data_IF_736842993334
#
_entry.id   IF_736842993334
#
_cell.length_a   1.000
_cell.length_b   1.000
_cell.length_c   1.000
_cell.angle_alpha   90.00
_cell.angle_beta   90.00
_cell.angle_gamma   90.00
#
_symmetry.space_group_name_H-M   'P 1'
#
loop_
_entity.id
_entity.type
_entity.pdbx_description
1 polymer ?
#
# COMPACT_ATOMS: atom_id res chain seq x y z
N UNK A 1 -14.16 32.23 -4.10
CA UNK A 1 -14.80 32.50 -3.65
C UNK A 1 -16.37 33.21 -3.66
N UNK A 2 -17.08 32.06 -3.39
CA UNK A 2 -18.34 31.89 -3.97
C UNK A 2 -19.62 32.91 -2.60
N UNK A 3 -20.91 32.45 -3.53
CA UNK A 3 -22.11 33.26 -2.71
C UNK A 3 -22.60 32.35 -2.35
N UNK A 4 -23.54 32.79 -0.83
CA UNK A 4 -24.09 31.91 -0.32
C UNK A 4 -25.41 32.89 -0.39
N UNK A 5 -26.58 32.56 -0.63
CA UNK A 5 -28.42 32.65 -1.40
C UNK A 5 -29.10 32.20 -0.29
N UNK A 6 -29.64 33.68 0.43
CA UNK A 6 -31.02 33.06 1.08
C UNK A 6 -32.58 33.29 0.67
N UNK A 7 -33.54 32.30 0.44
CA UNK A 7 -34.36 32.84 0.09
C UNK A 7 -35.50 32.55 1.17
N UNK A 8 -36.13 33.61 1.80
CA UNK A 8 -37.40 33.49 3.28
C UNK A 8 -38.67 33.85 2.54
N UNK A 9 -39.73 33.29 2.73
CA UNK A 9 -40.85 33.28 2.06
C UNK A 9 -42.25 33.77 2.68
N UNK A 10 -41.84 34.37 4.07
CA UNK A 10 -42.84 34.27 4.98
C UNK A 10 -42.41 35.29 6.36
N UNK A 11 -41.29 35.72 6.17
CA UNK A 11 -41.11 36.76 7.00
C UNK A 11 -39.72 38.22 6.66
N UNK A 12 -39.27 38.81 7.54
CA UNK A 12 -38.24 39.99 7.23
C UNK A 12 -37.12 39.66 7.99
N UNK A 13 -36.00 39.35 7.44
CA UNK A 13 -34.37 39.07 7.78
C UNK A 13 -34.20 40.21 8.58
N UNK A 14 -34.05 39.15 10.02
CA UNK A 14 -33.68 40.61 11.27
C UNK A 14 -31.99 40.56 11.12
N UNK A 15 -31.48 40.96 12.17
CA UNK A 15 -29.90 41.80 12.44
C UNK A 15 -29.74 39.99 13.02
N UNK A 16 -30.53 39.58 13.83
CA UNK A 16 -29.75 38.31 14.40
C UNK A 16 -29.75 37.23 13.20
N UNK A 17 -30.09 37.66 11.96
CA UNK A 17 -30.17 36.14 11.20
C UNK A 17 -28.96 36.37 9.94
N UNK A 18 -28.60 37.83 9.85
CA UNK A 18 -27.97 38.53 9.16
C UNK A 18 -26.28 37.90 9.53
N UNK A 19 -26.11 38.32 11.22
CA UNK A 19 -25.17 37.81 11.90
C UNK A 19 -24.87 36.32 12.00
N UNK A 20 -25.64 35.37 12.06
CA UNK A 20 -26.00 33.85 12.13
C UNK A 20 -25.08 33.48 10.57
N UNK A 21 -26.20 34.61 9.28
CA UNK A 21 -25.49 34.13 7.68
C UNK A 21 -23.56 34.76 7.88
N UNK A 22 -23.38 35.46 8.57
CA UNK A 22 -21.78 35.49 8.56
C UNK A 22 -21.27 34.99 9.26
N UNK A 23 -21.63 34.26 10.27
CA UNK A 23 -21.04 33.23 10.91
C UNK A 23 -21.00 31.57 10.36
N UNK A 24 -21.87 31.80 9.76
CA UNK A 24 -22.11 30.52 8.62
C UNK A 24 -20.93 30.27 7.47
N UNK A 25 -21.13 31.74 6.85
CA UNK A 25 -20.19 32.09 5.94
C UNK A 25 -19.02 31.74 6.27
N UNK A 26 -18.02 31.71 7.54
CA UNK A 26 -16.86 32.07 7.87
C UNK A 26 -16.42 30.43 8.34
N UNK A 27 -17.70 29.98 8.37
CA UNK A 27 -17.79 28.12 8.71
C UNK A 27 -17.56 28.00 7.32
N UNK A 28 -18.47 27.96 6.88
CA UNK A 28 -18.33 27.74 5.26
C UNK A 28 -17.33 28.04 4.36
N UNK A 29 -16.62 29.47 4.60
CA UNK A 29 -15.39 29.64 3.83
C UNK A 29 -13.78 29.16 4.61
N UNK A 30 -14.02 28.39 5.69
CA UNK A 30 -13.12 28.02 6.19
C UNK A 30 -13.47 26.40 5.32
N UNK A 31 -14.67 25.70 5.54
CA UNK A 31 -14.97 24.11 4.74
C UNK A 31 -14.58 24.45 3.18
N UNK A 32 -15.09 25.60 2.74
CA UNK A 32 -14.76 26.32 1.35
C UNK A 32 -13.27 26.28 0.61
N UNK A 33 -12.15 27.00 2.02
CA UNK A 33 -10.83 26.88 1.56
C UNK A 33 -10.22 26.07 1.67
N UNK A 34 -10.86 24.78 2.36
CA UNK A 34 -10.41 23.27 2.16
C UNK A 34 -11.06 22.49 1.04
N UNK A 35 -12.24 23.16 0.62
CA UNK A 35 -12.92 22.92 -0.29
C UNK A 35 -13.15 23.31 -1.76
N UNK A 36 -11.98 24.62 -2.12
CA UNK A 36 -11.32 25.34 -3.42
C UNK A 36 -10.64 24.94 -3.98
N UNK A 37 -9.70 23.33 -3.66
CA UNK A 37 -9.16 22.74 -4.59
C UNK A 37 -9.71 21.72 -5.14
N UNK A 38 -11.35 21.50 -4.64
CA UNK A 38 -11.76 20.40 -5.98
C UNK A 38 -11.86 20.76 -7.56
N UNK A 39 -10.97 20.04 -8.22
CA UNK A 39 -11.20 19.57 -9.60
C UNK A 39 -12.15 20.76 -10.67
N UNK A 40 -11.14 21.05 -10.82
CA UNK A 40 -12.21 21.54 -12.22
C UNK A 40 -11.59 20.00 -13.07
N UNK A 41 -12.41 19.63 -13.87
CA UNK A 41 -12.19 18.32 -14.85
C UNK A 41 -10.70 17.99 -15.86
N UNK A 42 -10.00 19.46 -16.13
CA UNK A 42 -9.02 19.97 -16.40
C UNK A 42 -7.74 19.50 -15.24
N UNK A 43 -8.00 19.90 -13.99
CA UNK A 43 -7.16 19.69 -13.07
C UNK A 43 -7.01 18.19 -12.72
N UNK A 44 -8.27 17.77 -12.71
CA UNK A 44 -8.44 16.21 -12.45
C UNK A 44 -7.43 15.36 -13.44
N UNK A 45 -7.45 15.58 -14.82
CA UNK A 45 -6.86 15.39 -16.08
C UNK A 45 -5.02 15.94 -15.91
N UNK A 46 -5.05 16.84 -15.25
CA UNK A 46 -3.68 16.86 -15.56
C UNK A 46 -2.90 16.32 -13.99
N UNK A 47 -3.69 16.05 -13.06
CA UNK A 47 -3.41 15.18 -11.99
C UNK A 47 -3.36 14.18 -12.62
N UNK A 48 -4.18 13.76 -13.17
CA UNK A 48 -3.87 12.07 -13.85
C UNK A 48 -2.72 12.08 -14.65
N UNK A 49 -2.39 13.19 -15.23
CA UNK A 49 -1.03 12.86 -16.27
C UNK A 49 -0.16 13.23 -15.40
N UNK A 50 0.21 13.27 -14.55
CA UNK A 50 1.04 14.38 -13.89
C UNK A 50 0.94 12.56 -13.14
N UNK A 51 0.56 12.01 -12.52
CA UNK A 51 0.39 10.79 -11.94
C UNK A 51 0.91 9.10 -12.55
N UNK A 52 0.56 9.68 -14.56
CA UNK A 52 1.15 8.29 -15.16
C UNK A 52 2.54 8.89 -15.58
N UNK A 53 2.41 10.27 -15.24
CA UNK A 53 4.18 10.53 -15.77
C UNK A 53 3.70 11.10 -17.49
N UNK A 54 2.92 11.25 -17.40
CA UNK A 54 2.33 12.13 -19.19
C UNK A 54 2.42 13.60 -19.27
N UNK A 55 2.46 13.98 -20.44
CA UNK A 55 2.59 15.25 -20.97
C UNK A 55 3.58 16.39 -20.28
N UNK A 56 3.43 17.53 -20.60
CA UNK A 56 4.61 18.81 -19.65
C UNK A 56 4.75 18.83 -18.64
N UNK A 57 5.83 17.86 -18.06
CA UNK A 57 6.04 18.22 -16.71
C UNK A 57 6.10 19.44 -16.29
N UNK A 58 6.67 20.71 -16.52
CA UNK A 58 7.04 21.55 -16.51
C UNK A 58 5.76 22.85 -16.48
N UNK A 59 4.70 22.26 -17.40
CA UNK A 59 3.54 22.73 -17.47
C UNK A 59 3.30 22.39 -16.45
N UNK A 60 3.12 21.34 -15.67
CA UNK A 60 2.31 20.73 -14.63
C UNK A 60 2.80 20.77 -13.55
N UNK A 61 4.10 21.25 -13.10
CA UNK A 61 4.56 21.62 -12.21
C UNK A 61 3.92 23.31 -11.73
N UNK A 62 4.35 24.00 -12.56
CA UNK A 62 3.94 25.24 -12.78
C UNK A 62 2.19 25.43 -12.22
N UNK A 63 1.30 24.59 -13.24
CA UNK A 63 0.07 24.32 -12.69
C UNK A 63 -0.30 24.08 -10.99
N UNK A 64 0.38 22.86 -10.75
CA UNK A 64 -0.29 22.80 -9.45
C UNK A 64 0.67 22.87 -8.49
N UNK A 65 1.60 24.42 -8.72
CA UNK A 65 2.47 25.21 -7.89
C UNK A 65 3.68 24.12 -7.18
N UNK A 66 4.12 23.14 -7.76
CA UNK A 66 5.31 22.30 -7.61
C UNK A 66 6.61 22.59 -7.70
N UNK A 67 7.22 22.72 -6.59
CA UNK A 67 8.74 22.99 -7.20
C UNK A 67 9.44 21.65 -7.42
N UNK A 68 10.18 22.18 -8.98
CA UNK A 68 10.85 21.10 -10.00
C UNK A 68 11.76 19.70 -8.98
N UNK A 69 12.19 20.78 -8.11
CA UNK A 69 13.47 20.15 -7.29
C UNK A 69 13.14 19.67 -5.80
N UNK A 70 11.56 20.14 -5.09
CA UNK A 70 11.26 19.24 -3.91
C UNK A 70 11.20 17.90 -4.08
N UNK A 71 11.58 17.08 -2.73
CA UNK A 71 11.45 16.14 -2.49
C UNK A 71 9.95 15.79 -2.63
N UNK A 72 9.54 14.92 -3.16
CA UNK A 72 7.43 14.71 -3.34
C UNK A 72 7.31 12.79 -3.40
N UNK A 73 6.15 12.49 -2.57
CA UNK A 73 5.82 11.17 -2.59
C UNK A 73 5.13 11.23 -2.84
N UNK A 74 4.28 9.64 -3.19
CA UNK A 74 2.47 9.78 -3.43
C UNK A 74 2.29 8.77 -2.17
N UNK A 75 0.81 8.79 -1.66
CA UNK A 75 0.29 8.27 -0.54
C UNK A 75 -0.76 7.79 -1.74
N UNK A 76 -0.95 6.18 -1.52
CA UNK A 76 -2.14 5.70 -1.92
C UNK A 76 -3.57 4.98 -1.23
N UNK A 77 -4.36 5.86 -1.10
CA UNK A 77 -5.34 5.13 0.14
C UNK A 77 -6.64 4.45 -0.40
N UNK A 78 -7.33 2.97 0.01
CA UNK A 78 -8.20 2.68 -0.34
C UNK A 78 -8.89 2.44 0.88
N UNK A 79 -10.18 3.14 0.98
CA UNK A 79 -11.23 2.78 2.15
C UNK A 79 -12.48 2.63 1.77
N UNK A 80 -12.13 1.06 0.53
CA UNK A 80 -13.24 0.35 -0.56
C UNK A 80 -14.28 -0.81 0.70
N UNK A 81 -13.53 -0.61 1.98
CA UNK A 81 -14.31 -1.09 2.82
C UNK A 81 -15.39 -0.82 3.93
N UNK A 82 -14.98 0.43 3.46
CA UNK A 82 -16.07 2.18 4.21
C UNK A 82 -16.97 2.63 3.64
N UNK A 83 -17.60 2.89 4.56
CA UNK A 83 -18.96 3.98 3.85
C UNK A 83 -18.80 5.02 3.32
N UNK A 84 -19.32 5.71 2.59
CA UNK A 84 -18.77 7.21 2.24
C UNK A 84 -18.82 8.61 2.68
N UNK A 85 -19.60 8.25 3.75
CA UNK A 85 -19.66 9.70 4.75
C UNK A 85 -17.91 9.61 5.50
N UNK A 86 -17.70 8.37 5.72
CA UNK A 86 -16.48 7.94 6.63
C UNK A 86 -15.47 8.18 5.47
N UNK A 87 -15.46 7.88 4.21
CA UNK A 87 -14.31 8.61 3.54
C UNK A 87 -14.21 9.76 3.15
N UNK A 88 -15.21 10.53 3.31
CA UNK A 88 -14.57 12.07 3.40
C UNK A 88 -14.51 12.56 4.43
N UNK A 89 -14.78 12.16 5.61
CA UNK A 89 -13.93 12.43 7.03
C UNK A 89 -12.74 12.28 7.13
N UNK A 90 -12.06 11.03 6.58
CA UNK A 90 -11.06 10.52 6.31
C UNK A 90 -9.98 11.31 5.51
N UNK A 91 -10.45 11.38 4.39
CA UNK A 91 -9.75 12.28 3.69
C UNK A 91 -9.69 13.84 3.90
N UNK A 92 -10.46 14.34 4.29
CA UNK A 92 -10.82 15.66 4.95
C UNK A 92 -9.61 15.77 6.40
N UNK A 93 -9.78 14.61 7.31
CA UNK A 93 -8.74 14.74 8.37
C UNK A 93 -7.70 14.28 7.85
N UNK A 94 -7.11 13.58 7.19
CA UNK A 94 -5.50 13.62 6.53
C UNK A 94 -5.15 14.50 5.95
N UNK A 95 -5.60 15.43 5.00
CA UNK A 95 -5.53 16.73 3.81
C UNK A 95 -4.98 17.60 5.14
N UNK A 96 -5.86 17.78 6.34
CA UNK A 96 -5.62 18.68 7.53
C UNK A 96 -4.17 18.24 8.16
N UNK A 97 -4.10 16.70 8.57
CA UNK A 97 -2.77 16.27 9.26
C UNK A 97 -1.33 16.98 8.39
N UNK A 98 -1.68 16.49 7.10
CA UNK A 98 -0.59 17.01 6.13
C UNK A 98 -0.42 18.60 6.07
N UNK A 99 -1.06 19.41 5.70
CA UNK A 99 -0.95 21.08 6.69
C UNK A 99 -0.48 20.89 7.73
N UNK A 100 -0.51 20.61 9.13
CA UNK A 100 -0.97 20.79 10.26
C UNK A 100 1.42 20.67 10.48
N UNK A 101 1.48 19.46 9.54
CA UNK A 101 2.96 18.80 9.56
C UNK A 101 3.91 19.72 8.38
N UNK A 102 3.09 20.95 8.17
CA UNK A 102 4.22 21.64 6.83
C UNK A 102 4.23 20.88 5.52
N UNK A 103 3.29 19.68 4.88
CA UNK A 103 3.03 19.20 3.74
C UNK A 103 2.32 19.85 2.84
N UNK A 104 2.62 20.57 1.82
CA UNK A 104 2.03 20.98 0.69
C UNK A 104 1.69 19.69 -0.43
N UNK A 105 0.11 19.42 -0.78
CA UNK A 105 -0.31 18.50 -0.98
C UNK A 105 -1.50 18.86 -2.11
N UNK A 106 -1.55 17.31 -3.15
CA UNK A 106 -2.35 17.66 -3.98
C UNK A 106 -3.34 16.60 -4.34
N UNK A 107 -4.92 16.26 -4.48
CA UNK A 107 -5.63 14.86 -4.15
C UNK A 107 -6.37 14.82 -5.28
N UNK A 108 -6.40 13.16 -6.00
CA UNK A 108 -7.12 12.76 -7.19
C UNK A 108 -7.66 11.93 -6.24
N UNK A 109 -9.14 11.85 -6.67
CA UNK A 109 -9.79 10.94 -5.50
C UNK A 109 -10.55 10.10 -7.27
N UNK A 110 -10.65 8.81 -7.30
CA UNK A 110 -11.04 8.17 -8.33
C UNK A 110 -11.63 6.99 -7.78
N UNK A 111 -13.31 6.87 -7.83
CA UNK A 111 -13.99 5.98 -7.30
C UNK A 111 -13.70 5.06 -6.08
N UNK A 112 -12.87 4.68 -6.01
CA UNK A 112 -12.34 4.08 -4.69
C UNK A 112 -11.22 3.60 -4.31
N UNK A 113 -10.43 4.76 -5.20
CA UNK A 113 -8.30 4.72 -4.61
C UNK A 113 -8.55 6.89 -4.54
N UNK A 114 -7.94 7.18 -3.52
CA UNK A 114 -7.24 8.35 -3.18
C UNK A 114 -6.08 8.60 -3.55
N UNK A 115 -5.19 9.39 -4.57
CA UNK A 115 -4.15 9.66 -4.21
C UNK A 115 -3.80 10.94 -3.93
N UNK A 116 -2.90 10.94 -3.13
CA UNK A 116 -1.97 12.27 -2.29
C UNK A 116 -0.69 11.87 -2.93
N UNK A 117 -0.39 13.58 -3.82
CA UNK A 117 0.71 13.45 -4.01
C UNK A 117 1.28 14.46 -3.04
N UNK A 118 2.40 14.41 -1.87
CA UNK A 118 2.68 15.08 -1.00
C UNK A 118 4.29 15.48 -1.45
N UNK A 119 4.69 17.07 -0.71
CA UNK A 119 5.66 17.88 -1.47
C UNK A 119 6.07 18.73 -0.02
N UNK A 120 7.24 18.48 0.51
CA UNK A 120 8.33 19.00 1.21
C UNK A 120 7.82 21.01 0.92
N UNK A 121 7.28 21.43 1.74
CA UNK A 121 7.11 23.23 1.94
C UNK A 121 8.39 23.72 2.10
N UNK A 122 9.46 23.21 3.07
CA UNK A 122 10.39 23.62 3.57
C UNK A 122 11.96 23.29 2.95
N UNK A 123 12.04 22.53 2.02
CA UNK A 123 13.00 21.99 0.86
C UNK A 123 13.53 21.06 1.96
N UNK A 124 12.96 20.42 3.12
CA UNK A 124 13.54 19.24 4.18
C UNK A 124 13.32 18.01 3.74
N UNK A 125 13.99 17.67 2.28
CA UNK A 125 13.71 16.39 2.14
C UNK A 125 13.60 14.95 2.56
N UNK A 126 14.62 15.15 3.89
CA UNK A 126 14.72 13.69 4.76
C UNK A 126 13.73 13.81 5.09
N UNK A 127 12.91 14.58 5.77
CA UNK A 127 11.86 14.53 7.13
C UNK A 127 10.37 14.25 6.47
N UNK A 128 10.48 14.36 5.04
CA UNK A 128 9.24 14.73 4.06
C UNK A 128 8.24 12.82 4.48
N UNK A 129 8.78 12.36 4.44
CA UNK A 129 8.20 10.44 4.91
C UNK A 129 7.94 10.27 6.18
N UNK A 130 8.21 10.74 7.31
CA UNK A 130 8.53 10.48 8.77
C UNK A 130 7.37 11.58 9.10
N UNK A 131 6.86 12.59 8.64
CA UNK A 131 6.46 13.90 8.65
C UNK A 131 4.81 13.10 7.82
N UNK A 132 4.70 12.51 6.69
CA UNK A 132 3.34 11.51 6.11
C UNK A 132 3.18 10.75 6.84
N UNK A 133 4.21 9.48 7.25
CA UNK A 133 3.68 8.73 8.62
C UNK A 133 3.25 8.76 9.54
N UNK A 134 3.31 10.01 10.38
CA UNK A 134 3.03 10.81 11.20
C UNK A 134 1.65 11.63 11.12
N UNK A 135 1.36 11.62 10.12
CA UNK A 135 0.41 12.24 9.28
C UNK A 135 -0.82 10.75 8.72
N UNK A 136 -0.40 10.38 8.29
CA UNK A 136 -1.03 8.99 8.22
C UNK A 136 -1.70 8.36 9.36
N UNK A 137 -1.29 7.65 10.68
CA UNK A 137 -1.06 7.15 11.97
C UNK A 137 -1.93 8.54 12.62
N UNK A 138 -1.53 9.73 12.89
CA UNK A 138 -2.93 10.62 13.52
C UNK A 138 -3.98 10.14 12.55
N UNK A 139 -4.03 10.71 11.30
CA UNK A 139 -5.55 10.41 10.69
C UNK A 139 -6.71 9.14 11.01
N UNK A 140 -5.42 7.78 11.25
CA UNK A 140 -5.92 6.59 11.76
C UNK A 140 -6.30 6.70 12.87
N UNK A 141 -7.96 6.47 13.79
CA UNK A 141 -8.10 6.37 14.81
C UNK A 141 -8.62 5.21 15.40
N UNK A 142 -8.38 4.63 16.42
CA UNK A 142 -8.83 3.11 16.85
C UNK A 142 -9.81 2.62 16.04
N UNK A 143 -10.70 3.65 15.63
CA UNK A 143 -12.43 3.38 15.24
C UNK A 143 -12.22 3.00 13.46
N UNK A 144 -11.28 2.80 13.58
CA UNK A 144 -11.11 2.41 11.62
C UNK A 144 -10.22 1.13 11.88
N UNK A 145 -10.78 0.11 11.63
CA UNK A 145 -10.14 -1.45 11.56
C UNK A 145 -9.98 -2.01 9.91
N UNK A 146 -10.59 -1.33 8.85
CA UNK A 146 -10.42 -2.06 7.75
C UNK A 146 -10.16 -0.95 6.35
N UNK A 147 -8.83 -0.68 6.63
CA UNK A 147 -7.98 0.44 5.68
C UNK A 147 -6.81 -0.17 5.44
N UNK A 148 -6.35 0.38 3.79
CA UNK A 148 -5.52 0.33 3.54
C UNK A 148 -4.54 1.77 2.87
N UNK A 149 -3.21 1.47 3.32
CA UNK A 149 -2.62 3.10 2.96
C UNK A 149 -1.31 2.69 2.16
N UNK A 150 -1.31 2.93 1.20
CA UNK A 150 0.27 2.32 0.58
C UNK A 150 0.88 4.24 0.32
N UNK A 151 2.73 3.87 0.35
CA UNK A 151 3.31 4.90 0.80
C UNK A 151 4.40 4.99 -0.64
N UNK A 152 4.75 5.35 -1.32
CA UNK A 152 5.99 5.70 -2.67
C UNK A 152 6.96 6.37 -1.74
N UNK A 153 7.99 5.63 -2.46
CA UNK A 153 9.62 6.17 -2.16
C UNK A 153 9.35 7.86 -2.76
N UNK A 154 10.34 8.84 -1.56
CA UNK A 154 10.59 10.31 -1.86
C UNK A 154 11.27 10.27 -3.04
N UNK A 155 10.76 10.81 -4.06
CA UNK A 155 11.05 11.33 -5.20
C UNK A 155 12.14 13.06 -5.48
N UNK A 156 12.81 13.09 -6.09
CA UNK A 156 13.69 14.14 -6.25
C UNK A 156 12.90 14.93 -7.67
N UNK A 157 11.25 15.48 -7.49
CA UNK A 157 11.17 16.81 -8.33
C UNK A 157 9.74 15.75 -8.89
N UNK A 158 9.19 16.77 -9.43
CA UNK A 158 7.79 16.69 -10.11
C UNK A 158 8.10 15.37 -11.49
N UNK A 159 8.89 15.48 -12.50
CA UNK A 159 9.01 14.18 -13.52
C UNK A 159 9.00 12.79 -12.74
N UNK A 160 8.96 12.56 -11.58
CA UNK A 160 9.40 11.38 -10.75
C UNK A 160 7.94 10.40 -10.43
N UNK A 161 7.33 12.00 -9.79
CA UNK A 161 6.40 11.55 -9.11
C UNK A 161 5.47 10.49 -9.14
N UNK A 162 5.28 9.76 -10.78
CA UNK A 162 4.61 8.83 -11.43
C UNK A 162 5.43 7.66 -10.76
N UNK A 163 7.03 7.03 -10.46
CA UNK A 163 7.73 6.60 -9.87
C UNK A 163 7.18 6.08 -8.69
N UNK A 164 6.92 7.06 -7.63
CA UNK A 164 6.34 7.25 -6.59
C UNK A 164 4.89 6.77 -6.47
N UNK A 165 4.19 7.03 -7.44
CA UNK A 165 2.87 6.54 -7.40
C UNK A 165 3.17 4.91 -8.18
N UNK A 166 3.98 4.53 -9.06
CA UNK A 166 3.81 2.99 -9.13
C UNK A 166 4.19 2.41 -8.15
N UNK A 167 5.47 2.69 -7.35
CA UNK A 167 5.64 2.33 -6.14
C UNK A 167 4.47 2.42 -4.71
N UNK A 168 3.58 3.07 -4.72
CA UNK A 168 2.44 3.13 -3.72
C UNK A 168 1.50 2.13 -4.21
N UNK A 169 1.25 1.73 -5.76
CA UNK A 169 0.46 1.41 -6.31
C UNK A 169 0.62 -0.27 -5.83
N UNK A 170 1.86 -0.59 -6.28
CA UNK A 170 2.66 -1.67 -5.88
C UNK A 170 2.36 -2.50 -4.66
N UNK A 171 3.04 -1.39 -3.65
CA UNK A 171 2.26 -1.75 -2.17
C UNK A 171 0.90 -2.18 -1.62
N UNK A 172 0.23 -1.78 -2.56
CA UNK A 172 -1.62 -1.22 -2.07
C UNK A 172 -2.03 -2.97 -2.86
N UNK A 173 -1.12 -3.37 -3.64
CA UNK A 173 -1.41 -4.18 -4.72
C UNK A 173 -1.28 -5.81 -3.45
N UNK A 174 0.29 -5.23 -2.91
CA UNK A 174 0.28 -6.69 -2.06
C UNK A 174 -0.34 -6.52 -0.87
N UNK A 175 -0.97 -5.52 -0.43
CA UNK A 175 -1.60 -5.13 1.31
C UNK A 175 -2.90 -5.98 0.18
N UNK A 176 -3.64 -5.67 -0.85
CA UNK A 176 -4.89 -6.38 -1.22
C UNK A 176 -4.73 -7.76 -1.30
N UNK A 177 -3.75 -8.30 -1.74
CA UNK A 177 -3.80 -10.06 -2.29
C UNK A 177 -3.27 -10.55 -0.81
N UNK A 178 -2.35 -10.31 0.12
CA UNK A 178 -2.27 -10.56 1.62
C UNK A 178 -3.75 -10.49 2.53
N UNK A 179 -4.20 -9.72 2.47
CA UNK A 179 -5.25 -9.38 3.39
C UNK A 179 -4.91 -8.17 4.40
N UNK A 180 -3.79 -7.60 4.07
CA UNK A 180 -2.83 -6.75 4.89
C UNK A 180 -3.50 -5.19 5.17
N UNK A 181 -4.23 -5.47 6.30
CA UNK A 181 -4.88 -3.47 6.66
C UNK A 181 -4.01 -2.90 7.21
N UNK A 182 -3.64 -1.49 7.12
CA UNK A 182 -3.02 -0.38 7.91
C UNK A 182 -2.18 0.05 6.70
N UNK A 183 -1.09 0.85 7.19
CA UNK A 183 -0.27 1.08 5.96
C UNK A 183 0.98 0.64 6.07
N UNK A 184 1.79 0.87 4.84
CA UNK A 184 3.01 0.51 4.47
C UNK A 184 3.56 1.54 3.48
N UNK A 185 5.10 0.85 3.62
CA UNK A 185 5.88 1.83 2.69
C UNK A 185 6.59 0.92 1.75
N UNK A 186 6.94 1.53 0.66
CA UNK A 186 8.01 0.55 -0.37
C UNK A 186 9.32 0.47 0.21
N UNK A 187 9.94 0.95 0.65
CA UNK A 187 11.44 0.91 0.86
C UNK A 187 10.95 -0.55 1.98
N UNK A 188 10.27 0.12 2.99
CA UNK A 188 10.15 -1.08 4.33
C UNK A 188 9.50 -2.39 3.62
N UNK A 189 9.23 -2.64 2.61
CA UNK A 189 8.09 -3.53 2.08
C UNK A 189 8.63 -4.16 0.48
N UNK A 190 9.50 -3.70 0.66
CA UNK A 190 10.45 -3.67 -0.93
C UNK A 190 10.28 -5.38 -0.88
N UNK A 191 11.18 -6.22 -0.54
CA UNK A 191 11.29 -7.44 -0.42
C UNK A 191 10.15 -7.98 -0.77
N UNK A 192 9.15 -7.78 0.13
CA UNK A 192 7.74 -8.94 0.26
C UNK A 192 7.05 -8.50 -1.10
N UNK A 193 7.13 -6.96 -1.33
CA UNK A 193 5.97 -6.67 -2.63
C UNK A 193 7.01 -7.73 -3.98
N UNK A 194 8.34 -7.38 -3.95
CA UNK A 194 9.22 -7.94 -5.04
C UNK A 194 8.69 -9.70 -5.56
N UNK A 195 9.27 -10.15 -4.14
CA UNK A 195 8.60 -11.54 -3.87
C UNK A 195 6.89 -11.57 -4.22
N UNK A 196 6.64 -11.46 -3.74
CA UNK A 196 4.71 -11.17 -4.21
C UNK A 196 4.80 -11.51 -5.46
N UNK A 197 5.07 -10.31 -6.39
CA UNK A 197 4.73 -9.97 -7.31
C UNK A 197 5.43 -10.96 -8.38
N UNK A 198 6.82 -11.76 -8.05
CA UNK A 198 7.07 -12.87 -8.68
C UNK A 198 6.46 -14.10 -8.56
N UNK A 199 5.68 -14.15 -7.14
CA UNK A 199 5.14 -15.45 -6.78
C UNK A 199 3.79 -15.21 -8.05
N UNK A 200 3.20 -14.10 -8.30
CA UNK A 200 1.90 -14.25 -8.55
C UNK A 200 2.38 -14.26 -10.47
N UNK A 201 3.30 -13.65 -11.08
CA UNK A 201 3.16 -13.62 -12.40
C UNK A 201 3.95 -15.28 -13.00
N UNK A 202 4.43 -15.59 -11.35
CA UNK A 202 4.77 -17.25 -12.19
C UNK A 202 3.06 -17.91 -11.98
N UNK A 203 2.00 -17.78 -11.52
CA UNK A 203 0.74 -18.25 -11.34
C UNK A 203 0.17 -18.43 -12.72
N UNK A 204 0.56 -17.01 -13.10
CA UNK A 204 -0.36 -16.69 -14.19
C UNK A 204 -0.02 -17.59 -15.52
N UNK A 205 1.61 -17.87 -15.18
CA UNK A 205 2.07 -19.20 -15.85
C UNK A 205 2.27 -20.26 -15.97
N UNK A 206 1.29 -21.03 -15.66
CA UNK A 206 0.51 -22.39 -15.07
C UNK A 206 1.84 -23.21 -15.34
N UNK A 207 2.66 -23.20 -16.32
CA UNK A 207 3.53 -23.95 -17.26
C UNK A 207 4.85 -23.97 -16.29
N UNK A 208 5.46 -22.79 -15.78
CA UNK A 208 6.57 -21.75 -15.53
C UNK A 208 6.22 -22.60 -13.75
N UNK A 209 5.39 -22.83 -13.21
CA UNK A 209 5.37 -23.27 -11.94
C UNK A 209 5.27 -25.05 -11.94
N UNK A 210 4.95 -25.32 -12.84
CA UNK A 210 5.33 -27.05 -12.86
C UNK A 210 6.66 -27.35 -12.34
N UNK A 211 6.78 -27.75 -11.42
CA UNK A 211 8.07 -28.00 -10.75
C UNK A 211 7.91 -29.26 -9.80
N UNK A 212 9.40 -29.26 -9.29
CA UNK A 212 9.02 -30.29 -8.03
C UNK A 212 7.77 -30.87 -7.14
N UNK A 213 7.85 -29.38 -6.32
CA UNK A 213 6.84 -29.56 -5.46
C UNK A 213 5.64 -30.59 -5.98
N UNK A 214 4.82 -30.22 -7.69
CA UNK A 214 3.46 -30.78 -7.57
C UNK A 214 3.65 -32.22 -7.26
N UNK A 215 4.57 -33.03 -7.19
CA UNK A 215 4.87 -34.56 -6.86
C UNK A 215 4.39 -34.79 -5.40
N UNK A 216 3.88 -33.49 -4.45
CA UNK A 216 3.26 -33.68 -3.21
C UNK A 216 2.01 -33.61 -3.14
N UNK A 217 1.03 -32.98 -4.70
CA UNK A 217 -0.29 -33.22 -4.65
C UNK A 217 -0.43 -34.84 -4.75
N UNK A 218 -0.28 -36.02 -5.31
CA UNK A 218 -0.02 -37.46 -5.08
C UNK A 218 0.03 -38.20 -4.11
N UNK A 219 0.57 -36.92 -2.58
CA UNK A 219 0.66 -37.47 -1.35
C UNK A 219 -0.74 -37.32 -0.40
N UNK A 220 -0.66 -38.45 0.49
CA UNK A 220 -1.17 -38.10 1.53
C UNK A 220 -1.44 -36.32 1.99
N UNK A 221 -2.20 -36.04 2.41
CA UNK A 221 -2.31 -34.78 2.85
C UNK A 221 -1.49 -34.20 3.85
N UNK A 222 -1.57 -35.21 5.24
CA UNK A 222 -0.38 -35.62 6.20
C UNK A 222 0.84 -35.54 5.78
N UNK A 223 1.27 -36.34 4.72
CA UNK A 223 2.52 -36.05 4.18
C UNK A 223 3.40 -35.34 3.44
N UNK A 224 1.90 -34.42 2.66
CA UNK A 224 2.29 -33.22 2.02
C UNK A 224 2.66 -32.09 3.15
N UNK A 225 1.73 -32.31 4.01
CA UNK A 225 2.16 -31.51 5.29
C UNK A 225 2.92 -31.03 5.88
N UNK A 226 3.25 -32.38 6.19
CA UNK A 226 4.48 -32.86 6.79
C UNK A 226 6.49 -32.30 6.00
N UNK A 227 6.04 -32.39 4.41
CA UNK A 227 7.27 -32.22 3.62
C UNK A 227 7.09 -30.85 3.95
N UNK A 228 6.22 -29.72 3.28
CA UNK A 228 5.83 -28.24 3.26
C UNK A 228 6.65 -27.63 4.48
N UNK A 229 5.64 -28.34 5.93
CA UNK A 229 6.72 -27.67 7.34
C UNK A 229 8.05 -28.34 7.42
N UNK A 230 8.58 -29.36 6.85
CA UNK A 230 9.69 -29.48 6.97
C UNK A 230 11.11 -28.36 6.00
N UNK A 231 10.66 -28.29 4.66
CA UNK A 231 11.00 -27.50 4.30
C UNK A 231 11.19 -26.26 4.39
N UNK A 232 9.61 -25.54 4.87
CA UNK A 232 10.06 -24.28 5.37
C UNK A 232 10.64 -23.99 6.74
N UNK A 233 11.28 -25.18 7.57
CA UNK A 233 11.73 -24.55 8.53
C UNK A 233 13.19 -24.86 8.39
N UNK A 234 13.96 -25.82 7.29
CA UNK A 234 14.73 -26.12 6.48
C UNK A 234 15.29 -24.34 6.07
N UNK A 235 14.84 -23.54 5.49
CA UNK A 235 14.86 -22.01 4.74
C UNK A 235 14.97 -21.61 5.88
N UNK A 236 13.93 -20.97 6.95
CA UNK A 236 13.50 -20.47 7.86
C UNK A 236 15.04 -20.40 8.63
N UNK A 237 15.77 -21.78 8.80
CA UNK A 237 17.02 -21.92 9.72
C UNK A 237 17.91 -22.02 8.77
N UNK A 238 18.53 -21.45 7.80
CA UNK A 238 19.44 -21.05 6.96
C UNK A 238 19.88 -22.51 6.84
N UNK A 239 19.40 -23.49 6.53
CA UNK A 239 19.49 -24.98 6.50
C UNK A 239 20.05 -25.59 7.79
N UNK A 240 20.11 -25.06 8.56
CA UNK A 240 20.42 -25.58 10.01
C UNK A 240 19.44 -26.58 10.58
N UNK A 241 19.49 -28.01 10.56
CA UNK A 241 19.46 -28.72 10.89
C UNK A 241 18.70 -28.84 12.24
N UNK A 242 19.52 -28.57 13.01
CA UNK A 242 19.50 -28.52 14.73
C UNK A 242 18.13 -27.65 15.50
N UNK A 243 18.27 -26.44 14.67
CA UNK A 243 17.86 -25.05 14.55
C UNK A 243 16.65 -25.61 13.93
N UNK A 244 16.20 -26.10 12.90
CA UNK A 244 14.98 -26.36 12.11
C UNK A 244 14.26 -27.46 13.20
N UNK A 245 14.76 -28.40 13.56
CA UNK A 245 14.57 -29.61 14.20
C UNK A 245 13.83 -28.60 15.73
N UNK A 246 14.17 -27.89 16.36
CA UNK A 246 13.76 -27.27 17.61
C UNK A 246 12.47 -26.57 16.72
N UNK A 247 12.51 -25.93 16.14
CA UNK A 247 11.32 -25.12 15.36
C UNK A 247 10.30 -26.07 15.39
N UNK A 248 10.60 -27.34 14.76
CA UNK A 248 9.07 -27.99 14.49
C UNK A 248 9.15 -29.06 16.39
N UNK A 249 9.44 -29.20 17.09
CA UNK A 249 9.55 -29.80 18.29
C UNK A 249 10.34 -31.26 18.00
N UNK A 250 10.81 -31.35 16.73
CA UNK A 250 11.26 -32.96 16.56
C UNK A 250 12.74 -33.34 17.30
N UNK A 251 13.23 -34.04 17.10
CA UNK A 251 14.63 -34.55 17.46
C UNK A 251 15.36 -34.24 16.00
N UNK A 252 16.62 -33.78 16.17
CA UNK A 252 17.26 -33.24 14.71
C UNK A 252 17.60 -34.43 14.17
N UNK A 253 17.83 -35.85 14.05
CA UNK A 253 18.05 -37.02 13.38
C UNK A 253 16.47 -37.14 12.61
N UNK A 254 15.41 -37.07 13.16
CA UNK A 254 14.19 -37.24 12.71
C UNK A 254 13.93 -36.32 11.12
N UNK A 255 14.17 -35.07 12.13
CA UNK A 255 14.51 -34.05 10.76
C UNK A 255 15.46 -33.76 9.56
N UNK A 256 16.00 -34.61 9.73
CA UNK A 256 17.51 -34.91 9.00
C UNK A 256 16.27 -35.96 7.91
N UNK A 257 16.13 -37.18 7.95
CA UNK A 257 15.17 -38.25 7.61
C UNK A 257 13.99 -37.70 6.97
N UNK A 258 13.27 -36.89 7.88
CA UNK A 258 11.98 -36.21 7.11
C UNK A 258 12.67 -35.12 5.60
N UNK A 259 13.74 -34.26 6.00
CA UNK A 259 14.05 -33.74 4.98
C UNK A 259 15.05 -34.33 4.00
N UNK A 260 15.47 -35.80 3.96
CA UNK A 260 15.77 -36.56 3.16
C UNK A 260 15.07 -37.38 2.12
N UNK A 261 13.76 -37.45 2.64
CA UNK A 261 12.74 -38.21 2.32
C UNK A 261 11.88 -37.08 1.21
N UNK A 262 11.62 -36.15 1.71
CA UNK A 262 10.88 -35.21 1.13
C UNK A 262 12.08 -34.30 -0.35
N UNK A 263 13.22 -34.62 -0.01
CA UNK A 263 14.26 -34.22 -1.31
C UNK A 263 14.07 -34.99 -2.26
N UNK A 264 14.51 -36.66 -2.14
CA UNK A 264 14.52 -37.43 -2.34
C UNK A 264 13.10 -37.98 -3.30
N UNK A 265 12.07 -37.44 -2.36
CA UNK A 265 10.75 -38.10 -3.34
C UNK A 265 10.73 -36.63 -4.20
N UNK A 266 11.53 -35.06 -4.09
CA UNK A 266 11.01 -34.24 -4.94
C UNK A 266 11.95 -34.42 -6.42
N UNK A 267 12.63 -35.56 -5.99
CA UNK A 267 14.34 -35.78 -7.13
C UNK A 267 15.33 -34.56 -7.25
N UNK A 268 15.68 -33.94 -6.19
CA UNK A 268 15.81 -32.72 -6.44
C UNK A 268 17.71 -33.03 -5.64
N UNK A 269 18.15 -32.16 -6.05
CA UNK A 269 19.24 -31.97 -5.59
C UNK A 269 19.67 -30.54 -4.94
N UNK A 270 19.86 -30.55 -3.70
CA UNK A 270 19.65 -29.34 -2.91
C UNK A 270 21.29 -28.49 -2.70
N UNK A 271 22.12 -29.10 -3.15
CA UNK A 271 23.64 -28.33 -3.73
C UNK A 271 23.52 -27.72 -4.97
N UNK A 272 22.89 -27.81 -5.83
CA UNK A 272 22.52 -26.79 -6.98
C UNK A 272 21.63 -25.47 -6.66
N UNK A 273 22.59 -24.21 -6.83
CA UNK A 273 22.03 -23.16 -5.79
C UNK A 273 20.52 -23.19 -6.71
N UNK A 274 20.35 -23.44 -7.89
CA UNK A 274 19.11 -22.82 -9.09
C UNK A 274 18.03 -23.51 -8.64
N UNK A 275 18.52 -24.87 -8.24
CA UNK A 275 17.21 -26.06 -7.48
C UNK A 275 16.38 -25.24 -6.66
N UNK A 276 17.56 -25.18 -5.50
CA UNK A 276 17.73 -24.95 -4.26
C UNK A 276 16.29 -23.19 -4.26
N UNK A 277 16.71 -21.94 -5.23
CA UNK A 277 16.03 -21.38 -5.10
C UNK A 277 14.62 -21.61 -5.94
N UNK A 278 14.47 -22.25 -7.18
CA UNK A 278 13.20 -22.52 -7.40
C UNK A 278 12.22 -22.67 -6.56
N UNK A 279 12.93 -24.59 -5.92
CA UNK A 279 12.20 -24.87 -4.79
C UNK A 279 11.83 -24.22 -3.72
N UNK A 280 12.54 -22.75 -3.32
CA UNK A 280 12.26 -22.36 -2.06
C UNK A 280 10.62 -21.56 -2.72
N UNK A 281 11.13 -20.65 -4.05
CA UNK A 281 9.74 -19.83 -4.76
C UNK A 281 8.52 -20.18 -4.60
N UNK A 282 9.01 -22.02 -5.05
CA UNK A 282 7.70 -22.81 -5.10
C UNK A 282 6.75 -23.14 -3.49
N UNK A 283 8.10 -23.14 -2.68
CA UNK A 283 7.25 -23.22 -1.13
C UNK A 283 6.35 -22.01 -0.88
N UNK A 284 6.84 -20.68 -1.03
CA UNK A 284 6.29 -19.82 -0.87
C UNK A 284 5.09 -19.49 -1.54
N UNK A 285 4.86 -19.67 -2.94
CA UNK A 285 3.39 -19.66 -3.56
C UNK A 285 2.37 -20.77 -3.65
N UNK A 286 3.04 -21.95 -3.21
CA UNK A 286 2.29 -23.06 -2.31
C UNK A 286 1.57 -22.71 -0.87
N UNK A 287 2.51 -21.88 -0.04
CA UNK A 287 1.92 -22.01 1.05
C UNK A 287 1.03 -20.48 1.32
N UNK A 288 1.04 -19.65 0.07
CA UNK A 288 0.37 -18.63 -0.30
C UNK A 288 -0.62 -19.20 -0.43
N UNK A 289 -0.86 -19.84 -1.80
CA UNK A 289 -2.45 -20.48 -1.63
C UNK A 289 -3.12 -21.66 -0.96
N UNK A 290 -2.33 -22.45 0.05
CA UNK A 290 -2.73 -23.27 0.64
C UNK A 290 -1.91 -23.24 1.75
N UNK A 291 -2.21 -22.38 2.58
CA UNK A 291 -1.48 -22.16 4.00
C UNK A 291 -1.98 -23.70 4.84
N UNK A 292 -0.27 -23.70 5.39
CA UNK A 292 -0.69 -24.98 6.32
C UNK A 292 -1.11 -24.88 7.90
N UNK A 293 -2.31 -25.71 8.11
CA UNK A 293 -2.90 -25.26 8.61
C UNK A 293 -2.34 -25.24 10.09
N UNK A 294 -2.59 -24.55 11.15
CA UNK A 294 -1.82 -24.35 12.15
C UNK A 294 -2.33 -25.34 13.17
N UNK A 295 -2.22 -26.20 13.69
CA UNK A 295 -1.96 -27.52 14.68
C UNK A 295 -2.38 -27.04 15.70
#
# INVERSE_FOLDING_TARGET
MGSIWLAESSGTLNCESENLLKRAAGVASTYFAVRTKESSPESELFLFQLLQGEGDMAFLARYFHLSPKSSQLVVTVDLNSISHSSKSLINSKFGKNLTEAGIDYRVLEQSDITHYICASSDNNDLLLLPRVEKSVQKTISNEISHFKIAIGCVKKGVAEIHESRSEADRVLNYMKTNLIYGFAEFNATRTQVVLSELILGMSENHETLIGPLQRLDDQPATDRDEALSTLKAHYDSFGNSSEAARVLGIHPNTFRYRLKRTIDLLGLNLSDPESRLMLELQLHHELSVRPLQKS
#
